data_IF_980173851567
#
_entry.id   IF_980173851567
#
_cell.length_a   1.000
_cell.length_b   1.000
_cell.length_c   1.000
_cell.angle_alpha   90.00
_cell.angle_beta   90.00
_cell.angle_gamma   90.00
#
_symmetry.space_group_name_H-M   'P 1'
#
loop_
_entity.id
_entity.type
_entity.pdbx_description
1 polymer ?
#
# COMPACT_ATOMS: atom_id res chain seq x y z
N UNK A 1 1.49 -1.95 -10.55
CA UNK A 1 0.56 -1.40 -10.68
C UNK A 1 0.83 0.24 -11.11
N UNK A 2 1.59 1.09 -10.75
CA UNK A 2 1.96 2.60 -10.60
C UNK A 2 2.56 3.02 -12.52
N UNK A 3 3.30 1.89 -13.27
CA UNK A 3 3.32 2.14 -14.78
C UNK A 3 2.31 1.94 -15.87
N UNK A 4 1.01 1.37 -14.76
CA UNK A 4 -0.45 0.75 -15.63
C UNK A 4 -1.20 2.03 -15.84
N UNK A 5 -1.31 2.53 -13.92
CA UNK A 5 -2.16 3.92 -14.03
C UNK A 5 -1.13 5.36 -14.97
N UNK A 6 0.10 5.16 -14.95
CA UNK A 6 0.65 5.78 -15.91
C UNK A 6 0.24 5.90 -17.08
N UNK A 7 0.18 5.30 -17.80
CA UNK A 7 -0.12 4.60 -19.03
C UNK A 7 -1.43 4.92 -19.30
N UNK A 8 -2.62 4.59 -18.43
CA UNK A 8 -3.95 4.57 -18.68
C UNK A 8 -4.17 6.10 -18.50
N UNK A 9 -3.35 7.34 -18.03
CA UNK A 9 -3.36 8.36 -18.15
C UNK A 9 -2.36 9.23 -19.22
N UNK A 10 -1.84 8.41 -19.92
CA UNK A 10 -1.20 8.90 -21.21
C UNK A 10 -1.61 8.93 -22.48
N UNK A 11 -2.61 8.09 -22.75
CA UNK A 11 -3.34 7.06 -23.88
C UNK A 11 -4.64 6.88 -23.94
N UNK A 12 -5.36 7.48 -25.04
CA UNK A 12 -6.54 6.53 -25.18
C UNK A 12 -6.30 5.62 -25.61
N UNK A 13 -5.03 4.55 -26.15
CA UNK A 13 -5.00 3.47 -26.32
C UNK A 13 -4.43 2.20 -25.07
N UNK A 14 -5.23 2.05 -23.95
CA UNK A 14 -5.04 1.21 -23.31
C UNK A 14 -5.33 -0.50 -23.52
N UNK A 15 -4.19 -1.24 -23.92
CA UNK A 15 -3.98 -2.45 -23.76
C UNK A 15 -3.10 -3.41 -23.16
N UNK A 16 -4.48 -3.54 -21.54
CA UNK A 16 -3.37 -4.40 -20.72
C UNK A 16 -2.65 -5.48 -20.89
N UNK A 17 -1.53 -5.82 -20.06
CA UNK A 17 -1.31 -6.68 -19.60
C UNK A 17 -1.72 -6.85 -18.07
N UNK A 18 -2.99 -7.38 -18.24
CA UNK A 18 -3.24 -7.64 -16.64
C UNK A 18 -4.25 -6.41 -16.60
N UNK A 19 -5.35 -5.88 -16.08
CA UNK A 19 -6.73 -4.81 -15.58
C UNK A 19 -5.64 -4.68 -14.66
N UNK A 20 -5.78 -2.83 -14.29
CA UNK A 20 -5.63 -2.17 -13.49
C UNK A 20 -6.31 -3.24 -11.78
N UNK A 21 -7.71 -3.56 -11.90
CA UNK A 21 -8.22 -4.26 -11.29
C UNK A 21 -7.48 -5.04 -10.81
N UNK A 22 -7.28 -6.28 -11.59
CA UNK A 22 -6.20 -7.43 -10.87
C UNK A 22 -4.51 -7.09 -10.16
N UNK A 23 -4.58 -5.73 -10.58
CA UNK A 23 -3.26 -5.04 -9.93
C UNK A 23 -3.50 -4.97 -8.33
N UNK A 24 -5.06 -4.32 -8.44
CA UNK A 24 -5.32 -3.71 -7.29
C UNK A 24 -5.65 -4.46 -6.13
N UNK A 25 -5.93 -5.68 -6.35
CA UNK A 25 -6.83 -6.40 -6.13
C UNK A 25 -5.15 -7.30 -5.15
N UNK A 26 -4.38 -7.28 -5.97
CA UNK A 26 -3.01 -8.13 -5.60
C UNK A 26 -2.36 -7.58 -4.66
N UNK A 27 -2.15 -6.09 -4.32
CA UNK A 27 -1.82 -5.16 -3.85
C UNK A 27 -2.62 -4.96 -2.26
N UNK A 28 -3.69 -5.09 -2.61
CA UNK A 28 -4.37 -4.93 -1.23
C UNK A 28 -4.28 -6.06 0.12
N UNK A 29 -4.34 -7.51 -1.14
CA UNK A 29 -3.86 -8.53 0.20
C UNK A 29 -2.73 -8.51 0.30
N UNK A 30 -1.42 -7.67 -0.47
CA UNK A 30 -0.17 -7.41 0.12
C UNK A 30 -0.51 -6.78 1.08
N UNK A 31 -0.96 -5.54 1.66
CA UNK A 31 -1.48 -4.89 2.67
C UNK A 31 -1.85 -5.04 3.74
N UNK A 32 -2.77 -6.16 3.43
CA UNK A 32 -3.50 -7.26 4.68
C UNK A 32 -2.12 -7.79 5.19
N UNK A 33 -1.51 -8.67 4.36
CA UNK A 33 -0.53 -8.92 5.28
C UNK A 33 0.73 -8.37 5.75
N UNK A 34 1.05 -7.34 5.38
CA UNK A 34 1.86 -6.52 5.66
C UNK A 34 1.28 -5.76 7.11
N UNK A 35 0.08 -5.52 7.29
CA UNK A 35 -0.77 -4.83 8.33
C UNK A 35 -0.38 -5.68 9.30
N UNK A 36 -0.83 -7.17 9.05
CA UNK A 36 -0.70 -8.08 10.32
C UNK A 36 0.56 -8.67 10.43
N UNK A 37 1.91 -8.16 10.19
CA UNK A 37 3.02 -8.16 10.00
C UNK A 37 3.18 -7.50 11.18
N UNK A 38 2.98 -5.89 11.20
CA UNK A 38 2.48 -4.87 11.57
C UNK A 38 2.22 -5.22 13.15
N UNK A 39 0.87 -5.75 13.04
CA UNK A 39 0.09 -6.05 14.49
C UNK A 39 0.96 -6.96 15.38
N UNK A 40 1.63 -7.62 14.37
CA UNK A 40 2.09 -9.34 15.47
C UNK A 40 3.76 -8.53 16.00
N UNK A 41 4.46 -7.91 15.08
CA UNK A 41 5.68 -6.86 16.22
C UNK A 41 5.33 -5.81 16.81
N UNK A 42 4.09 -5.64 17.25
CA UNK A 42 3.40 -4.55 18.23
C UNK A 42 3.61 -5.00 19.21
N UNK A 43 2.79 -6.79 19.00
CA UNK A 43 2.23 -7.25 19.88
C UNK A 43 4.03 -7.81 20.73
N UNK A 44 4.26 -8.33 19.82
CA UNK A 44 5.89 -9.21 20.55
C UNK A 44 6.48 -8.06 21.05
N UNK A 45 6.64 -6.91 20.85
CA UNK A 45 7.62 -6.02 20.86
C UNK A 45 6.61 -4.79 22.21
N UNK A 46 5.36 -5.43 22.54
CA UNK A 46 4.70 -4.86 23.61
C UNK A 46 4.18 -3.13 23.32
N UNK A 47 3.78 -2.74 22.56
CA UNK A 47 4.48 -1.32 21.57
C UNK A 47 5.30 -1.10 21.54
N UNK A 48 6.59 -1.98 21.15
CA UNK A 48 7.65 -0.98 21.12
C UNK A 48 8.34 -0.71 22.54
N UNK A 49 8.14 -0.89 23.54
CA UNK A 49 8.97 -0.91 24.91
C UNK A 49 9.99 -1.50 24.87
N UNK A 50 10.70 -0.63 25.36
CA UNK A 50 12.49 -0.76 25.74
C UNK A 50 12.75 -1.99 26.97
N UNK A 51 13.16 -3.25 26.72
CA UNK A 51 13.46 -3.51 28.08
C UNK A 51 14.50 -3.22 28.73
N UNK A 52 13.83 -3.04 30.34
CA UNK A 52 14.94 -2.45 31.47
C UNK A 52 16.60 -2.82 31.19
N UNK A 53 17.13 -4.09 30.65
CA UNK A 53 18.56 -4.48 29.98
C UNK A 53 18.47 -4.31 28.53
N UNK A 54 17.79 -3.17 27.95
CA UNK A 54 17.99 -2.93 26.93
C UNK A 54 18.61 -1.87 26.57
N UNK A 55 19.82 -1.51 25.10
CA UNK A 55 20.76 -0.80 25.21
C UNK A 55 20.46 0.04 24.22
N UNK A 56 21.12 0.77 24.20
CA UNK A 56 20.72 2.43 23.45
C UNK A 56 20.18 1.90 21.58
N UNK A 57 20.66 0.85 20.91
CA UNK A 57 20.50 0.36 19.79
C UNK A 57 19.43 0.18 19.91
N UNK A 58 18.59 -0.81 20.88
CA UNK A 58 17.39 -1.38 21.27
C UNK A 58 16.52 -0.14 21.13
N UNK A 59 16.73 1.06 21.93
CA UNK A 59 15.91 2.27 21.56
C UNK A 59 15.84 2.41 19.98
N UNK A 60 16.84 2.79 19.45
CA UNK A 60 16.82 3.71 18.21
C UNK A 60 16.31 2.70 17.40
N UNK A 61 16.05 1.20 17.37
CA UNK A 61 15.75 0.64 16.72
C UNK A 61 14.09 0.44 16.54
N UNK A 62 13.36 0.50 18.07
CA UNK A 62 12.08 0.13 18.21
C UNK A 62 11.43 1.31 17.86
N UNK A 63 12.75 3.28 17.67
CA UNK A 63 11.88 4.27 17.41
C UNK A 63 11.87 3.98 16.00
N UNK A 64 12.59 3.61 14.97
CA UNK A 64 12.51 3.31 13.70
C UNK A 64 11.04 2.56 13.30
N UNK A 65 11.24 1.41 14.01
CA UNK A 65 10.17 0.49 13.44
C UNK A 65 9.07 0.82 13.85
N UNK A 66 8.39 1.73 14.55
CA UNK A 66 7.77 2.11 15.44
C UNK A 66 7.19 3.39 13.97
N UNK A 67 8.09 4.46 13.82
CA UNK A 67 8.00 5.47 12.36
C UNK A 67 7.57 4.25 11.33
N UNK A 68 8.65 3.35 10.92
CA UNK A 68 8.03 2.70 9.80
C UNK A 68 6.52 2.13 10.32
N UNK A 69 6.03 2.17 10.96
CA UNK A 69 4.62 1.24 11.47
C UNK A 69 3.88 2.04 10.32
N UNK A 70 4.05 3.78 11.04
CA UNK A 70 3.39 4.94 11.19
C UNK A 70 3.34 5.21 9.56
N UNK A 71 4.26 5.03 8.62
CA UNK A 71 4.45 5.57 7.45
C UNK A 71 3.97 4.25 6.50
N UNK A 72 4.01 3.30 7.00
CA UNK A 72 3.49 2.01 6.33
C UNK A 72 1.87 2.45 6.33
N UNK A 73 0.74 2.46 7.45
CA UNK A 73 -0.21 3.08 7.70
C UNK A 73 -0.69 3.99 6.57
N UNK A 74 0.11 5.21 6.57
CA UNK A 74 -0.27 6.27 5.70
C UNK A 74 0.24 5.99 4.19
N UNK A 75 1.15 4.70 4.00
CA UNK A 75 1.35 4.66 2.80
C UNK A 75 -0.17 3.97 2.25
N UNK A 76 -0.23 2.69 3.06
CA UNK A 76 -1.67 2.10 2.89
C UNK A 76 -3.14 2.89 2.52
N UNK A 77 -3.13 3.90 3.40
CA UNK A 77 -3.78 4.69 3.86
C UNK A 77 -4.34 5.31 1.99
N UNK A 78 -2.77 6.21 2.33
CA UNK A 78 -3.04 6.75 0.77
C UNK A 78 -3.52 5.88 -0.99
N UNK A 79 -2.62 4.87 -0.80
CA UNK A 79 -3.12 3.89 -1.66
C UNK A 79 -4.86 3.07 -1.65
N UNK A 80 -5.17 2.54 -0.16
CA UNK A 80 -6.66 2.27 -0.47
C UNK A 80 -7.27 3.08 -0.74
N UNK A 81 -7.70 4.52 -0.42
CA UNK A 81 -8.75 4.85 -0.05
C UNK A 81 -8.61 6.28 -0.97
N UNK A 82 -7.51 6.67 -1.34
CA UNK A 82 -7.50 7.52 -2.40
C UNK A 82 -7.10 7.40 -3.77
N UNK A 83 -5.95 6.38 -3.68
CA UNK A 83 -5.29 6.13 -5.47
C UNK A 83 -6.01 4.68 -6.40
N UNK A 84 -6.52 4.17 -5.23
CA UNK A 84 -7.30 3.00 -6.03
C UNK A 84 -8.46 3.01 -6.57
N UNK A 85 -9.32 3.46 -5.38
CA UNK A 85 -10.87 4.48 -5.94
C UNK A 85 -10.75 5.30 -7.41
N UNK A 86 -9.29 6.27 -7.39
CA UNK A 86 -9.38 6.88 -8.76
C UNK A 86 -8.83 6.22 -10.14
N UNK A 87 -8.01 5.33 -9.90
CA UNK A 87 -7.73 4.53 -10.74
C UNK A 87 -8.17 3.50 -11.73
N UNK A 88 -9.34 2.75 -10.33
CA UNK A 88 -10.85 1.65 -10.76
C UNK A 88 -11.56 2.91 -12.06
N UNK A 89 -11.70 3.56 -11.24
CA UNK A 89 -13.00 5.06 -12.44
C UNK A 89 -12.36 5.28 -13.39
N UNK A 90 -10.63 5.73 -13.45
CA UNK A 90 -10.13 5.64 -14.67
C UNK A 90 -10.52 4.78 -15.54
N UNK A 91 -10.39 3.83 -15.08
CA UNK A 91 -10.31 2.22 -16.14
C UNK A 91 -11.47 2.16 -16.38
N UNK A 92 -12.87 2.39 -15.88
CA UNK A 92 -14.32 2.21 -16.50
C UNK A 92 -14.52 3.46 -17.31
N UNK A 93 -14.11 4.93 -17.41
CA UNK A 93 -14.33 5.81 -18.02
C UNK A 93 -13.76 5.39 -19.60
N UNK A 94 -12.34 4.99 -19.82
CA UNK A 94 -11.43 4.41 -20.74
C UNK A 94 -11.93 3.25 -21.45
N UNK A 95 -12.86 2.35 -20.36
CA UNK A 95 -13.51 1.36 -21.21
C UNK A 95 -14.68 1.32 -21.62
N UNK A 96 -15.57 2.60 -21.82
CA UNK A 96 -17.12 3.07 -21.32
C UNK A 96 -16.50 3.59 -23.05
N UNK A 97 -15.46 4.78 -23.15
CA UNK A 97 -15.43 5.42 -24.17
C UNK A 97 -14.83 4.32 -25.73
N UNK A 98 -14.66 3.07 -25.25
CA UNK A 98 -14.30 2.21 -26.27
C UNK A 98 -15.57 1.34 -27.03
N UNK A 99 -16.79 1.71 -26.05
CA UNK A 99 -18.04 0.71 -26.38
C UNK A 99 -18.90 1.83 -27.12
N UNK A 100 -18.62 3.03 -27.37
CA UNK A 100 -19.26 3.87 -28.32
C UNK A 100 -18.65 3.85 -29.95
#
# INVERSE_FOLDING_TARGET
>A
MFPAIKDALKSSYFKPKGTILSEITRMTSEHELAGGSMDKINDITKGYLVPDDGCNTYMVTFNLLKQFEDDLHIHVHLENNILFPKAIKLEEELLNYKKL
#
